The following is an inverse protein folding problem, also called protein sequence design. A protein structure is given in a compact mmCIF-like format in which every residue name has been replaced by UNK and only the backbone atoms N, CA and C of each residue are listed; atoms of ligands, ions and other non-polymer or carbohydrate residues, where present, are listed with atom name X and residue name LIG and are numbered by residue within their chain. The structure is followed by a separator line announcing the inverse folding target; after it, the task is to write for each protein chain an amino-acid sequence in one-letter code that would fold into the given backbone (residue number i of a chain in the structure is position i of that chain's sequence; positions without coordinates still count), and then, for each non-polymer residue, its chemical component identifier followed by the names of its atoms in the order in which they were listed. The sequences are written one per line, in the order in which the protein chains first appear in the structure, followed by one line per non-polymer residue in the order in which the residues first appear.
data_IF_501964603601
#
_entry.id   IF_501964603601
#
_cell.length_a   1.000
_cell.length_b   1.000
_cell.length_c   1.000
_cell.angle_alpha   90.00
_cell.angle_beta   90.00
_cell.angle_gamma   90.00
#
_symmetry.space_group_name_H-M   'P 1'
#
loop_
_entity.id
_entity.type
_entity.pdbx_description
1 polymer ?
#
# COMPACT_ATOMS: atom_id res chain seq x y z
N UNK A 1 10.87 13.95 11.13
CA UNK A 1 9.76 13.43 10.80
C UNK A 1 9.92 12.42 10.60
N UNK A 2 10.83 11.10 10.02
CA UNK A 2 10.87 9.72 9.96
C UNK A 2 10.50 8.87 11.13
N UNK A 3 11.14 9.30 12.22
CA UNK A 3 11.14 8.90 13.83
C UNK A 3 9.54 8.70 14.17
N UNK A 4 9.09 9.50 13.67
CA UNK A 4 7.67 9.64 14.32
C UNK A 4 6.87 8.63 13.38
N UNK A 5 6.63 8.22 12.55
CA UNK A 5 6.13 7.17 11.71
C UNK A 5 6.63 5.67 11.74
N UNK A 6 8.17 5.75 12.14
CA UNK A 6 8.46 4.45 12.46
C UNK A 6 8.04 4.04 14.03
N UNK A 7 7.73 5.31 15.25
CA UNK A 7 7.28 4.74 16.43
C UNK A 7 5.54 3.89 15.94
N UNK A 8 5.12 4.61 15.32
CA UNK A 8 3.26 4.56 14.92
C UNK A 8 3.75 3.01 14.68
N UNK A 9 4.64 2.54 13.33
CA UNK A 9 4.30 1.46 12.54
C UNK A 9 4.93 0.27 14.33
N UNK A 10 5.93 0.94 15.19
CA UNK A 10 6.31 0.26 16.39
C UNK A 10 5.47 0.08 17.27
N UNK A 11 4.37 0.78 17.52
CA UNK A 11 3.68 0.37 18.49
C UNK A 11 2.17 -0.89 18.14
N UNK A 12 1.94 -1.01 16.82
CA UNK A 12 1.70 -2.58 16.50
C UNK A 12 3.23 -3.47 16.39
N UNK A 13 4.09 -3.78 17.08
CA UNK A 13 4.72 -4.66 17.42
C UNK A 13 3.80 -6.33 18.00
N UNK A 14 4.17 -7.20 17.09
CA UNK A 14 3.95 -8.70 17.44
C UNK A 14 1.76 -8.52 17.43
N UNK A 15 1.45 -7.63 17.09
CA UNK A 15 -0.14 -7.61 16.01
C UNK A 15 -0.68 -8.10 14.89
N UNK A 16 -1.03 -9.03 14.94
CA UNK A 16 -1.75 -9.34 13.50
C UNK A 16 -1.81 -8.19 12.70
N UNK A 17 -1.25 -7.42 11.96
CA UNK A 17 -0.99 -6.01 11.39
C UNK A 17 -0.02 -6.07 10.77
N UNK A 18 -0.09 -6.02 9.25
CA UNK A 18 0.74 -5.89 8.14
C UNK A 18 0.53 -4.49 7.40
N UNK A 19 1.48 -3.27 7.59
CA UNK A 19 1.82 -2.55 6.77
C UNK A 19 1.56 -2.36 4.82
N UNK A 20 0.83 -1.74 4.91
CA UNK A 20 1.48 -1.70 2.69
C UNK A 20 1.51 -0.34 2.50
N UNK A 21 2.83 -0.02 1.94
CA UNK A 21 3.17 1.45 1.03
C UNK A 21 2.81 1.03 -0.04
N UNK A 22 1.97 1.70 -1.09
CA UNK A 22 2.09 1.71 -2.00
C UNK A 22 2.13 3.30 -2.85
N UNK A 23 3.21 2.95 -3.68
CA UNK A 23 3.72 4.59 -4.82
C UNK A 23 2.79 4.30 -5.62
N UNK A 24 2.32 4.59 -6.46
CA UNK A 24 1.54 4.80 -8.09
C UNK A 24 2.04 6.05 -8.44
N UNK A 25 2.56 6.11 -9.37
CA UNK A 25 3.74 6.71 -10.70
C UNK A 25 2.64 6.77 -11.63
N UNK A 26 2.21 7.90 -11.84
CA UNK A 26 1.28 8.21 -13.23
C UNK A 26 2.05 9.55 -13.60
N UNK A 27 0.92 9.74 -15.35
CA UNK A 27 1.40 10.95 -15.82
C UNK A 27 0.28 11.67 -15.08
N UNK A 28 0.09 12.85 -15.69
CA UNK A 28 -0.38 13.92 -14.55
C UNK A 28 -0.37 15.44 -15.53
N UNK A 29 -1.75 15.89 -15.76
CA UNK A 29 -1.68 17.53 -16.32
C UNK A 29 -2.26 18.16 -15.49
N UNK A 30 -1.27 18.85 -14.89
CA UNK A 30 -1.74 20.10 -13.77
C UNK A 30 -2.55 21.08 -14.62
N UNK A 31 -3.87 21.69 -14.10
CA UNK A 31 -4.73 22.57 -14.29
C UNK A 31 -4.93 23.60 -13.62
N UNK A 32 -4.94 24.43 -13.63
CA UNK A 32 -6.08 25.38 -12.59
C UNK A 32 -6.90 26.45 -13.42
N UNK A 33 -7.84 26.12 -13.63
CA UNK A 33 -8.62 27.10 -13.99
C UNK A 33 -9.10 28.51 -13.69
N UNK A 34 -8.25 29.40 -13.89
CA UNK A 34 -8.41 30.82 -13.79
C UNK A 34 -8.92 31.32 -14.40
N UNK A 35 -10.07 31.63 -14.21
CA UNK A 35 -10.65 33.18 -14.80
C UNK A 35 -10.84 34.31 -13.82
N UNK A 36 -9.77 35.18 -13.94
CA UNK A 36 -9.76 36.07 -12.95
C UNK A 36 -10.40 37.02 -13.51
N UNK A 37 -11.00 37.04 -15.00
CA UNK A 37 -11.89 38.34 -15.47
C UNK A 37 -11.07 39.59 -15.69
N UNK A 38 -9.27 39.33 -15.21
CA UNK A 38 -8.33 40.13 -15.77
C UNK A 38 -7.89 39.59 -16.93
N UNK A 39 -7.82 40.54 -18.43
CA UNK A 39 -7.27 39.75 -19.16
C UNK A 39 -6.12 39.02 -19.57
N UNK A 40 -5.34 40.26 -18.97
CA UNK A 40 -3.63 39.81 -18.54
C UNK A 40 -3.45 38.91 -17.89
N UNK A 41 -4.02 38.56 -17.03
CA UNK A 41 -4.16 37.51 -15.77
C UNK A 41 -4.74 36.39 -16.50
N UNK A 42 -5.13 36.08 -17.02
CA UNK A 42 -6.16 34.71 -17.75
C UNK A 42 -4.51 34.73 -19.04
N UNK A 43 -4.29 35.60 -19.43
CA UNK A 43 -3.33 35.52 -21.08
C UNK A 43 -2.23 34.86 -19.75
N UNK A 44 -1.74 35.22 -19.12
CA UNK A 44 -0.28 34.49 -18.20
C UNK A 44 -0.80 33.22 -18.03
N UNK A 45 -2.03 33.12 -17.02
CA UNK A 45 -1.96 31.58 -17.24
C UNK A 45 -2.55 30.54 -18.15
N UNK A 46 -2.84 31.44 -19.58
CA UNK A 46 -2.99 30.38 -20.66
C UNK A 46 -1.42 30.13 -21.24
N UNK A 47 -0.81 30.62 -20.96
CA UNK A 47 0.51 30.68 -21.81
C UNK A 47 1.35 29.76 -20.41
N UNK A 48 1.31 29.93 -19.22
CA UNK A 48 1.94 28.81 -18.13
C UNK A 48 1.46 27.75 -18.26
N UNK A 49 0.20 27.56 -17.96
CA UNK A 49 -0.54 26.02 -18.80
C UNK A 49 -0.89 25.27 -20.27
N UNK A 50 -0.25 26.25 -21.19
CA UNK A 50 -0.18 25.41 -22.31
C UNK A 50 1.04 24.63 -22.89
N UNK A 51 2.39 24.90 -22.06
CA UNK A 51 3.08 23.35 -21.93
C UNK A 51 3.24 22.28 -21.21
N UNK A 52 2.47 22.48 -20.01
CA UNK A 52 2.08 21.83 -19.06
C UNK A 52 0.79 20.63 -19.57
N UNK A 53 -0.42 20.99 -20.69
CA UNK A 53 -1.08 20.54 -21.35
C UNK A 53 -0.44 19.79 -22.89
N UNK A 54 0.68 20.20 -23.32
CA UNK A 54 1.51 19.29 -24.32
C UNK A 54 2.21 18.25 -23.98
N UNK A 55 2.88 18.50 -22.74
CA UNK A 55 3.94 17.27 -22.00
C UNK A 55 3.01 17.10 -20.29
N UNK A 56 2.54 15.68 -20.16
CA UNK A 56 2.08 15.58 -18.63
C UNK A 56 3.49 15.62 -17.78
N UNK A 57 3.13 15.98 -16.29
CA UNK A 57 4.13 16.47 -15.77
C UNK A 57 3.74 14.33 -14.86
N UNK A 58 5.14 13.67 -14.76
CA UNK A 58 5.22 12.99 -13.36
C UNK A 58 4.44 13.30 -11.87
N UNK A 59 3.30 12.71 -11.68
CA UNK A 59 2.95 12.63 -10.10
C UNK A 59 3.16 11.06 -9.50
N UNK A 60 3.20 11.32 -8.04
CA UNK A 60 3.41 10.15 -7.36
C UNK A 60 2.30 10.25 -6.34
N UNK A 61 1.52 9.37 -6.29
CA UNK A 61 0.48 9.10 -4.95
C UNK A 61 0.82 7.74 -4.04
N UNK A 62 1.16 8.75 -2.85
CA UNK A 62 1.01 7.47 -1.58
C UNK A 62 -0.20 7.01 -0.77
N UNK A 63 -0.22 5.77 -0.86
CA UNK A 63 -0.96 5.13 0.02
C UNK A 63 -0.12 4.07 0.93
N UNK A 64 -0.61 4.52 2.32
CA UNK A 64 -0.30 3.47 3.31
C UNK A 64 -1.51 3.01 4.14
N UNK A 65 -1.62 1.73 3.93
CA UNK A 65 -2.53 0.73 4.32
C UNK A 65 -2.08 -0.11 5.09
N UNK A 66 -3.08 0.03 6.57
CA UNK A 66 -2.81 -0.53 7.02
C UNK A 66 -4.25 -2.32 7.23
N UNK A 67 -3.41 -3.49 7.30
CA UNK A 67 -4.43 -5.12 7.20
C UNK A 67 -4.52 -5.55 8.29
N UNK A 68 -5.43 -5.83 8.79
CA UNK A 68 -5.82 -6.04 10.44
C UNK A 68 -6.40 -7.54 10.12
N UNK A 69 -5.95 -8.86 10.40
CA UNK A 69 -5.76 -10.00 10.16
C UNK A 69 -6.42 -10.97 11.34
N UNK A 70 -7.42 -10.41 12.51
CA UNK A 70 -7.32 -11.21 13.47
C UNK A 70 -7.66 -12.55 14.04
N UNK A 71 -8.02 -13.15 12.72
CA UNK A 71 -8.69 -14.52 12.92
C UNK A 71 -7.00 -15.45 12.04
N UNK A 72 -6.72 -16.57 13.16
CA UNK A 72 -6.10 -17.33 12.38
C UNK A 72 -6.61 -18.17 11.02
N UNK A 73 -6.21 -19.22 10.75
CA UNK A 73 -6.77 -20.22 10.16
C UNK A 73 -7.40 -21.22 10.43
N UNK A 74 -7.30 -21.27 11.52
CA UNK A 74 -7.73 -22.27 12.72
C UNK A 74 -9.13 -21.58 13.18
N UNK A 75 -8.99 -20.30 13.71
CA UNK A 75 -10.09 -19.56 14.17
C UNK A 75 -11.09 -19.16 12.93
N UNK A 76 -10.63 -19.12 11.53
CA UNK A 76 -11.53 -19.09 10.92
C UNK A 76 -12.45 -20.02 10.29
N UNK A 77 -11.89 -21.39 10.21
CA UNK A 77 -12.48 -23.06 10.48
C UNK A 77 -13.47 -23.19 11.48
N UNK A 78 -13.13 -22.41 12.90
CA UNK A 78 -13.99 -22.83 13.96
C UNK A 78 -15.13 -21.72 14.03
N UNK A 79 -15.61 -20.56 13.40
CA UNK A 79 -16.19 -19.59 13.41
C UNK A 79 -17.49 -20.22 12.13
N UNK A 80 -16.97 -20.80 10.94
CA UNK A 80 -17.51 -21.17 10.04
C UNK A 80 -18.59 -22.63 10.64
N UNK A 81 -17.83 -22.70 11.72
CA UNK A 81 -18.83 -24.10 12.68
C UNK A 81 -19.76 -23.44 13.29
N UNK A 82 -19.26 -21.75 13.81
CA UNK A 82 -20.70 -21.26 15.17
C UNK A 82 -22.31 -20.82 14.27
N UNK A 83 -22.94 -20.79 15.10
CA UNK A 83 -24.10 -20.03 15.22
C UNK A 83 -24.24 -19.05 14.31
N UNK A 84 -24.91 -18.31 13.35
CA UNK A 84 -24.87 -16.86 12.91
C UNK A 84 -24.95 -15.74 13.74
N UNK A 85 -25.56 -15.95 14.84
CA UNK A 85 -25.24 -14.58 16.06
C UNK A 85 -23.83 -14.67 17.12
N UNK A 86 -23.39 -15.68 17.18
CA UNK A 86 -21.85 -15.87 17.83
C UNK A 86 -20.99 -15.38 16.82
N UNK A 87 -21.33 -16.04 15.43
CA UNK A 87 -19.98 -15.35 14.37
C UNK A 87 -20.47 -14.07 14.66
N UNK A 88 -21.50 -13.71 14.33
CA UNK A 88 -21.48 -11.60 14.30
C UNK A 88 -20.90 -10.94 15.42
N UNK A 89 -21.51 -11.28 16.47
CA UNK A 89 -20.84 -10.90 18.02
C UNK A 89 -19.00 -10.93 17.83
N UNK A 90 -18.48 -11.93 17.61
CA UNK A 90 -16.84 -11.64 17.17
C UNK A 90 -16.61 -10.89 16.17
N UNK A 91 -17.30 -10.83 15.11
CA UNK A 91 -17.02 -9.99 13.89
C UNK A 91 -17.29 -8.61 14.02
N UNK A 92 -17.84 -8.09 15.41
CA UNK A 92 -18.20 -6.42 16.13
C UNK A 92 -17.51 -6.59 16.75
N UNK A 93 -16.73 -7.63 17.84
CA UNK A 93 -15.52 -6.76 18.09
C UNK A 93 -14.35 -7.06 17.14
N UNK A 94 -14.60 -7.34 16.53
CA UNK A 94 -12.84 -7.52 15.53
C UNK A 94 -13.56 -5.84 15.01
N UNK A 95 -14.30 -5.91 14.33
CA UNK A 95 -14.46 -4.29 13.99
C UNK A 95 -14.41 -3.41 14.56
N UNK A 96 -14.39 -3.53 16.01
CA UNK A 96 -14.38 -2.66 16.93
C UNK A 96 -13.05 -1.84 17.17
N UNK A 97 -11.89 -3.36 17.30
CA UNK A 97 -10.67 -3.24 17.39
C UNK A 97 -10.03 -2.29 16.21
N UNK A 98 -10.64 -2.94 14.81
CA UNK A 98 -10.20 -1.98 13.75
C UNK A 98 -10.65 -0.86 13.43
N UNK A 99 -11.51 -0.27 14.12
CA UNK A 99 -12.05 1.06 14.67
C UNK A 99 -11.05 2.10 15.06
N UNK A 100 -10.64 1.20 16.24
CA UNK A 100 -9.96 1.77 17.53
C UNK A 100 -8.65 1.97 16.48
N UNK A 101 -8.04 1.40 16.22
CA UNK A 101 -6.54 1.15 15.28
C UNK A 101 -6.99 2.26 14.20
N UNK A 102 -8.27 2.38 13.40
CA UNK A 102 -8.34 3.50 12.24
C UNK A 102 -7.81 4.90 12.69
N UNK A 103 -8.61 4.99 14.21
CA UNK A 103 -8.79 6.52 14.77
C UNK A 103 -7.24 6.62 15.21
N UNK A 104 -6.69 5.65 16.17
CA UNK A 104 -5.25 6.28 16.43
C UNK A 104 -4.46 5.97 14.98
N UNK A 105 -4.48 5.62 14.00
CA UNK A 105 -3.50 5.67 12.73
C UNK A 105 -3.58 7.18 12.15
N UNK A 106 -5.31 7.75 12.06
CA UNK A 106 -5.79 9.05 11.54
C UNK A 106 -4.99 10.08 11.75
N UNK A 107 -4.78 9.76 13.37
CA UNK A 107 -4.75 11.20 14.13
C UNK A 107 -3.10 11.09 14.08
N UNK A 108 -2.68 9.85 14.12
CA UNK A 108 -0.89 9.77 13.75
C UNK A 108 -0.41 10.19 12.70
N UNK A 109 -1.25 10.16 11.34
CA UNK A 109 -0.91 10.71 10.06
C UNK A 109 -1.67 11.96 9.68
N UNK A 110 -2.40 12.53 10.35
CA UNK A 110 -2.94 13.85 10.51
C UNK A 110 -1.99 15.13 10.06
N UNK A 111 -0.55 14.95 11.09
CA UNK A 111 0.67 15.94 10.71
C UNK A 111 1.34 15.58 9.10
N UNK A 112 1.00 14.91 8.64
CA UNK A 112 1.51 14.79 7.05
C UNK A 112 0.29 14.82 5.53
N UNK A 113 -0.54 15.60 6.39
CA UNK A 113 -2.01 15.80 4.86
C UNK A 113 -2.50 14.76 4.78
N UNK A 114 -2.53 13.54 5.57
CA UNK A 114 -3.46 12.18 4.36
C UNK A 114 -4.48 12.27 4.72
N UNK A 115 -5.10 12.20 3.57
CA UNK A 115 -6.29 11.69 3.42
C UNK A 115 -7.01 10.67 3.87
N UNK A 116 -7.79 10.19 5.22
CA UNK A 116 -8.22 8.62 4.75
C UNK A 116 -8.96 8.47 3.77
N UNK A 117 -9.00 7.53 3.25
CA UNK A 117 -9.97 6.96 2.03
C UNK A 117 -11.05 6.21 2.74
N UNK A 118 -12.21 6.77 2.41
CA UNK A 118 -13.62 6.25 2.90
C UNK A 118 -14.44 6.24 2.06
N UNK A 119 -15.82 6.63 2.27
CA UNK A 119 -17.45 7.29 1.97
C UNK A 119 -16.87 8.41 1.32
N UNK A 120 -17.80 8.88 0.28
CA UNK A 120 -18.03 9.78 -0.21
C UNK A 120 -19.46 10.01 -1.32
N UNK A 121 -20.30 11.07 -0.89
CA UNK A 121 -21.50 10.97 -1.64
C UNK A 121 -20.70 12.17 -3.27
N UNK A 122 -21.72 11.75 -4.03
CA UNK A 122 -21.78 12.82 -5.43
C UNK A 122 -22.73 12.19 -5.98
N UNK A 123 -23.75 13.76 -6.86
CA UNK A 123 -24.57 13.17 -7.45
C UNK A 123 -26.15 12.22 -6.50
N UNK A 124 -26.67 12.21 -5.21
CA UNK A 124 -26.87 11.21 -4.49
C UNK A 124 -26.43 9.82 -4.75
N UNK A 125 -25.75 9.85 -4.98
CA UNK A 125 -24.87 7.95 -5.18
C UNK A 125 -23.70 8.18 -4.10
N UNK A 126 -23.67 7.34 -3.52
CA UNK A 126 -22.68 6.75 -2.20
C UNK A 126 -21.32 6.48 -3.07
N UNK A 127 -20.28 6.42 -3.21
CA UNK A 127 -18.89 6.10 -3.21
C UNK A 127 -18.11 5.35 -2.33
N UNK A 128 -16.70 4.50 -2.76
CA UNK A 128 -15.82 4.40 -2.33
C UNK A 128 -14.59 4.46 -2.68
N UNK A 129 -13.46 5.53 -2.18
CA UNK A 129 -12.22 6.08 -2.37
C UNK A 129 -11.20 4.84 -2.43
N UNK A 130 -11.79 4.11 -1.77
CA UNK A 130 -10.98 3.34 -1.49
C UNK A 130 -11.49 1.72 -2.21
N UNK A 131 -12.05 1.58 -2.40
CA UNK A 131 -12.31 0.62 -3.83
C UNK A 131 -12.17 1.62 -5.23
N UNK A 132 -12.22 2.82 -5.01
CA UNK A 132 -11.49 3.28 -6.32
C UNK A 132 -10.09 3.19 -6.62
N UNK A 133 -9.62 2.93 -5.00
CA UNK A 133 -7.95 2.85 -5.29
C UNK A 133 -7.52 0.92 -5.51
N UNK A 134 -8.58 -0.13 -4.93
CA UNK A 134 -8.41 -1.20 -5.22
C UNK A 134 -8.91 -1.45 -6.80
N UNK A 135 -9.60 -0.42 -7.65
CA UNK A 135 -10.20 -0.52 -8.89
C UNK A 135 -8.53 -0.04 -9.59
N UNK A 136 -7.98 1.07 -9.20
CA UNK A 136 -6.69 1.29 -9.86
C UNK A 136 -5.75 0.03 -9.84
N UNK A 137 -5.47 -0.51 -9.10
CA UNK A 137 -4.51 -1.65 -8.77
C UNK A 137 -4.78 -3.00 -9.27
N UNK A 138 -5.97 -2.97 -9.65
CA UNK A 138 -6.26 -4.37 -10.66
C UNK A 138 -6.42 -4.07 -11.83
N UNK A 139 -6.89 -3.05 -12.53
CA UNK A 139 -7.08 -2.66 -13.53
C UNK A 139 -6.21 -1.60 -14.27
N UNK A 140 -5.25 -1.07 -13.49
CA UNK A 140 -4.56 0.00 -14.21
C UNK A 140 -4.96 1.55 -13.90
N UNK A 141 -6.31 1.51 -14.00
CA UNK A 141 -7.56 2.80 -14.28
C UNK A 141 -8.27 3.14 -12.90
N UNK A 142 -8.11 4.66 -12.78
CA UNK A 142 -9.36 4.79 -11.74
C UNK A 142 -10.40 4.81 -12.09
N UNK A 143 -11.26 4.72 -11.04
CA UNK A 143 -12.94 4.76 -11.50
C UNK A 143 -13.59 4.90 -10.09
N UNK A 144 -14.75 5.32 -9.76
CA UNK A 144 -15.76 5.92 -9.09
C UNK A 144 -15.82 4.95 -9.00
N UNK A 145 -15.98 4.14 -7.98
CA UNK A 145 -17.17 2.50 -7.57
C UNK A 145 -18.03 2.58 -6.32
N UNK A 146 -19.00 2.43 -6.54
CA UNK A 146 -20.44 2.53 -5.58
C UNK A 146 -20.33 1.81 -4.55
N UNK A 147 -20.50 2.05 -3.95
CA UNK A 147 -21.08 0.95 -2.49
C UNK A 147 -22.23 0.71 -2.71
N UNK A 148 -22.24 -0.65 -2.81
CA UNK A 148 -23.87 -1.52 -2.84
C UNK A 148 -23.78 -2.49 -1.64
N UNK A 149 -25.26 -3.23 -1.29
CA UNK A 149 -25.35 -4.33 -0.54
C UNK A 149 -25.00 -5.56 -0.95
N UNK A 150 -24.26 -5.90 -1.97
CA UNK A 150 -23.35 -6.79 -2.79
C UNK A 150 -21.67 -6.91 -1.93
N UNK A 151 -21.46 -7.71 -1.51
CA UNK A 151 -19.73 -7.61 -1.47
C UNK A 151 -19.15 -7.36 -2.33
N UNK A 152 -17.84 -6.34 -1.80
CA UNK A 152 -17.44 -5.44 -2.99
C UNK A 152 -16.75 -6.50 -3.97
N UNK A 153 -16.08 -7.89 -3.49
CA UNK A 153 -15.19 -8.32 -4.03
C UNK A 153 -15.99 -9.30 -5.37
N UNK A 154 -17.62 -8.85 -5.37
CA UNK A 154 -18.45 -9.49 -6.30
C UNK A 154 -18.46 -8.35 -7.60
N UNK A 155 -18.24 -7.18 -7.11
CA UNK A 155 -18.63 -6.11 -7.78
C UNK A 155 -17.70 -5.08 -8.42
N UNK A 156 -16.65 -5.37 -7.94
CA UNK A 156 -15.38 -4.68 -8.31
C UNK A 156 -14.77 -5.63 -9.77
N UNK A 157 -14.73 -4.75 -10.60
CA UNK A 157 -14.03 -5.28 -11.81
C UNK A 157 -13.02 -5.70 -11.85
N UNK A 158 -13.00 -6.49 -12.81
CA UNK A 158 -11.66 -7.76 -12.78
C UNK A 158 -11.30 -7.67 -14.05
N UNK A 159 -9.92 -7.09 -14.49
CA UNK A 159 -9.49 -7.41 -15.83
C UNK A 159 -9.45 -9.33 -16.02
N UNK A 160 -9.01 -9.27 -17.24
CA UNK A 160 -8.74 -10.36 -17.73
C UNK A 160 -6.69 -10.01 -17.84
N UNK A 161 -6.01 -11.01 -17.04
CA UNK A 161 -4.69 -10.81 -17.30
C UNK A 161 -4.32 -12.19 -17.51
N UNK A 162 -3.30 -11.91 -19.08
CA UNK A 162 -2.24 -12.96 -19.49
C UNK A 162 -1.15 -12.65 -19.27
N UNK A 163 -0.40 -13.50 -18.61
CA UNK A 163 0.93 -13.65 -18.39
C UNK A 163 1.94 -14.47 -19.32
N UNK A 164 2.77 -13.58 -19.93
CA UNK A 164 3.88 -14.08 -20.61
C UNK A 164 5.20 -14.65 -19.96
N UNK A 165 6.21 -14.90 -20.31
CA UNK A 165 7.42 -15.34 -19.77
C UNK A 165 7.98 -14.21 -18.87
N UNK A 166 7.97 -12.99 -19.24
CA UNK A 166 8.49 -11.45 -19.20
C UNK A 166 7.67 -10.36 -19.10
N UNK A 167 6.53 -10.36 -19.75
CA UNK A 167 5.48 -9.15 -20.30
C UNK A 167 4.12 -9.94 -19.47
N UNK A 168 2.98 -9.00 -19.43
CA UNK A 168 1.79 -9.22 -19.36
C UNK A 168 0.65 -7.87 -19.79
N UNK A 169 -0.05 -9.07 -20.16
CA UNK A 169 -1.13 -7.99 -20.75
C UNK A 169 -2.65 -8.09 -19.56
N UNK A 170 -3.12 -7.08 -19.04
CA UNK A 170 -4.23 -6.51 -18.81
C UNK A 170 -5.33 -6.08 -19.43
N UNK A 171 -6.45 -6.70 -20.26
CA UNK A 171 -7.62 -6.55 -20.45
C UNK A 171 -8.57 -5.99 -19.70
N UNK A 172 -9.16 -4.56 -20.14
CA UNK A 172 -9.76 -4.05 -19.35
C UNK A 172 -11.24 -3.73 -21.09
N UNK A 173 -12.41 -3.22 -20.02
CA UNK A 173 -13.07 -2.27 -21.21
C UNK A 173 -12.86 -1.91 -21.76
N UNK A 174 -11.49 -0.58 -21.38
CA UNK A 174 -11.28 0.60 -21.30
C UNK A 174 -10.26 0.49 -22.76
N UNK A 175 -9.61 -1.07 -22.92
CA UNK A 175 -8.66 -1.61 -23.43
C UNK A 175 -7.54 -2.33 -23.01
N UNK A 176 -6.61 -2.64 -23.69
CA UNK A 176 -5.31 -3.63 -23.02
C UNK A 176 -4.60 -2.59 -22.39
N UNK A 177 -3.78 -2.99 -21.19
CA UNK A 177 -2.20 -2.53 -20.55
C UNK A 177 -1.37 -3.73 -20.83
N UNK A 178 -0.41 -3.57 -21.53
CA UNK A 178 1.10 -4.19 -21.54
C UNK A 178 2.01 -3.63 -19.70
N UNK A 179 2.24 -4.61 -19.13
CA UNK A 179 3.37 -4.69 -17.97
C UNK A 179 4.15 -5.54 -17.73
N UNK A 180 5.39 -5.28 -17.10
CA UNK A 180 6.42 -6.43 -15.85
C UNK A 180 5.90 -6.20 -14.63
N UNK A 181 6.68 -7.19 -14.42
CA UNK A 181 5.92 -7.37 -12.87
C UNK A 181 8.00 -7.57 -12.16
N UNK A 182 8.04 -6.83 -11.54
CA UNK A 182 9.56 -7.12 -10.96
C UNK A 182 9.57 -7.29 -9.33
N UNK A 183 9.66 -8.78 -8.74
CA UNK A 183 9.90 -8.87 -7.30
C UNK A 183 11.08 -8.97 -6.83
N UNK A 184 11.39 -8.32 -5.96
CA UNK A 184 12.81 -7.87 -5.05
C UNK A 184 12.38 -9.21 -3.42
N UNK A 185 12.92 -10.42 -4.08
CA UNK A 185 13.17 -11.17 -2.57
C UNK A 185 13.91 -11.23 -1.59
N UNK A 186 15.25 -10.29 -2.13
CA UNK A 186 16.14 -10.65 -0.97
C UNK A 186 16.58 -8.80 -1.78
N UNK A 187 17.63 -8.32 -0.78
CA UNK A 187 18.15 -6.78 -1.24
C UNK A 187 19.74 -7.04 -0.78
N UNK A 188 20.15 -6.45 -1.39
CA UNK A 188 22.09 -6.20 -1.44
C UNK A 188 22.78 -6.49 -0.17
N UNK A 189 23.75 -6.80 0.27
CA UNK A 189 23.89 -7.17 1.79
C UNK A 189 24.32 -5.58 2.18
N UNK A 190 24.31 -4.98 1.34
CA UNK A 190 24.75 -3.33 1.28
C UNK A 190 23.46 -2.49 1.22
N UNK A 191 22.70 -2.23 2.36
CA UNK A 191 21.05 -1.39 1.78
C UNK A 191 21.13 -0.39 2.64
N UNK A 192 20.93 0.76 1.92
CA UNK A 192 20.40 2.05 2.65
C UNK A 192 19.24 3.05 2.59
N UNK A 193 19.01 3.88 2.90
CA UNK A 193 17.84 4.72 2.26
C UNK A 193 17.78 5.69 1.08
N UNK A 194 16.92 5.49 0.12
CA UNK A 194 16.69 5.90 -0.97
C UNK A 194 17.14 4.93 -1.85
N UNK A 195 17.37 3.76 -1.84
CA UNK A 195 18.11 3.06 -2.55
C UNK A 195 16.88 2.57 -4.01
N UNK A 196 15.52 2.84 -3.81
CA UNK A 196 14.72 2.95 -4.72
C UNK A 196 14.28 4.26 -5.42
N UNK A 197 14.80 5.30 -5.04
CA UNK A 197 14.92 6.73 -5.34
C UNK A 197 15.04 6.71 -7.03
N UNK A 198 15.81 6.42 -7.64
CA UNK A 198 15.99 5.84 -8.90
C UNK A 198 14.79 6.37 -9.78
N UNK A 199 13.74 5.15 -9.38
CA UNK A 199 11.96 5.01 -9.37
C UNK A 199 11.66 6.32 -9.61
N UNK A 200 12.24 7.43 -8.74
CA UNK A 200 11.52 8.51 -9.00
C UNK A 200 11.69 9.12 -10.11
N UNK A 201 12.65 9.09 -10.68
CA UNK A 201 12.85 9.91 -12.32
C UNK A 201 12.79 8.94 -13.53
N UNK A 202 12.47 7.44 -13.33
CA UNK A 202 11.56 6.33 -13.97
C UNK A 202 10.64 7.24 -15.14
N UNK A 203 11.00 6.83 -16.53
CA UNK A 203 9.91 7.50 -17.73
C UNK A 203 8.83 7.05 -17.91
N UNK A 204 8.68 6.02 -16.77
CA UNK A 204 7.57 4.64 -16.62
C UNK A 204 6.47 5.29 -15.73
N UNK A 205 5.21 4.70 -16.39
CA UNK A 205 4.08 4.46 -14.85
C UNK A 205 4.61 3.22 -14.54
N UNK A 206 4.04 3.41 -12.88
CA UNK A 206 4.19 1.94 -11.99
C UNK A 206 4.14 2.02 -10.70
N UNK A 207 3.37 1.32 -10.20
CA UNK A 207 2.83 0.82 -8.74
C UNK A 207 3.89 0.12 -8.22
N UNK A 208 4.86 0.84 -7.26
CA UNK A 208 5.53 0.53 -6.41
C UNK A 208 5.06 -0.43 -5.14
N UNK A 209 4.82 -1.32 -4.43
CA UNK A 209 4.42 -2.23 -3.15
C UNK A 209 5.49 -2.57 -2.25
N UNK A 210 5.20 -2.12 -1.12
CA UNK A 210 5.93 -2.83 -0.11
C UNK A 210 5.04 -3.46 1.07
N UNK A 211 5.44 -4.37 1.86
CA UNK A 211 4.69 -4.82 2.67
C UNK A 211 5.36 -4.92 3.82
N UNK A 212 5.21 -4.39 5.29
CA UNK A 212 6.18 -4.95 6.48
C UNK A 212 5.52 -5.68 7.62
N UNK A 213 5.28 -6.43 8.15
CA UNK A 213 4.26 -6.89 9.14
C UNK A 213 5.83 -6.72 10.76
N UNK A 214 5.39 -5.67 11.67
CA UNK A 214 6.09 -5.82 12.77
C UNK A 214 6.02 -7.30 14.23
N UNK A 215 7.29 -7.99 13.91
CA UNK A 215 7.34 -8.70 14.38
C UNK A 215 7.27 -8.85 16.34
N UNK A 216 6.94 -9.53 17.08
CA UNK A 216 6.95 -9.82 18.61
C UNK A 216 8.69 -9.87 18.41
N UNK A 217 9.30 -8.84 19.46
CA UNK A 217 10.59 -9.02 20.32
C UNK A 217 11.20 -10.70 20.10
N UNK A 218 10.46 -11.01 20.71
CA UNK A 218 10.47 -12.98 21.15
C UNK A 218 10.64 -13.91 20.14
N UNK A 219 9.34 -13.31 19.03
CA UNK A 219 9.61 -13.63 17.59
C UNK A 219 10.89 -13.84 17.02
N UNK A 220 11.41 -12.46 16.77
CA UNK A 220 12.21 -11.80 16.39
C UNK A 220 13.57 -12.52 17.30
N UNK A 221 13.80 -12.74 18.14
CA UNK A 221 14.68 -13.57 18.43
C UNK A 221 15.16 -14.85 18.16
N UNK A 222 13.79 -15.22 18.46
CA UNK A 222 14.13 -17.23 18.00
C UNK A 222 14.09 -17.29 16.09
N UNK A 223 13.65 -16.00 15.50
CA UNK A 223 14.31 -16.34 13.86
C UNK A 223 15.98 -15.97 13.94
N UNK A 224 16.48 -14.78 14.81
CA UNK A 224 17.58 -14.65 14.55
C UNK A 224 18.47 -16.23 15.06
N UNK A 225 17.87 -16.30 16.19
CA UNK A 225 18.78 -17.46 16.68
C UNK A 225 18.41 -19.01 15.89
N UNK A 226 17.90 -19.07 14.83
CA UNK A 226 17.44 -19.99 14.16
C UNK A 226 18.46 -19.63 12.55
N UNK A 227 18.65 -18.26 12.45
CA UNK A 227 19.34 -17.93 11.34
C UNK A 227 21.00 -18.02 11.89
N UNK A 228 21.44 -17.73 13.22
CA UNK A 228 22.74 -18.10 13.24
C UNK A 228 22.59 -19.40 13.98
N UNK A 229 21.97 -20.21 14.00
CA UNK A 229 22.97 -21.79 13.88
C UNK A 229 22.83 -22.18 12.39
N UNK A 230 21.94 -22.10 11.46
CA UNK A 230 21.75 -22.37 10.15
C UNK A 230 22.97 -21.79 9.54
N UNK A 231 23.35 -20.44 9.96
CA UNK A 231 24.78 -20.17 8.94
C UNK A 231 25.63 -20.65 9.97
N UNK A 232 25.91 -21.17 11.18
CA UNK A 232 26.98 -21.68 12.04
C UNK A 232 26.94 -23.63 11.44
N UNK A 233 25.79 -24.17 10.88
CA UNK A 233 25.76 -25.32 10.41
C UNK A 233 26.40 -25.44 9.07
N UNK A 234 26.37 -24.45 7.87
CA UNK A 234 26.71 -24.36 7.19
C UNK A 234 27.82 -24.52 6.61
N UNK A 235 28.82 -24.53 7.85
CA UNK A 235 30.46 -24.20 7.44
C UNK A 235 30.98 -22.75 5.99
N UNK A 236 29.96 -21.97 6.21
CA UNK A 236 29.57 -21.02 5.24
C UNK A 236 30.36 -19.90 5.29
N UNK A 237 30.98 -19.02 4.35
CA UNK A 237 32.09 -17.64 4.51
C UNK A 237 31.36 -16.79 5.41
N UNK A 238 30.54 -16.69 5.45
CA UNK A 238 29.40 -15.61 6.09
C UNK A 238 29.74 -15.09 7.46
N UNK A 239 31.00 -14.55 8.32
CA UNK A 239 31.52 -14.21 9.18
C UNK A 239 30.95 -12.82 9.38
N UNK A 240 30.68 -12.28 8.90
CA UNK A 240 30.46 -10.53 9.10
C UNK A 240 28.56 -10.40 9.08
N UNK A 241 28.05 -11.52 8.53
CA UNK A 241 26.90 -11.53 8.58
C UNK A 241 26.37 -12.48 9.96
N UNK A 242 27.10 -13.64 10.68
CA UNK A 242 27.01 -13.77 11.99
C UNK A 242 27.46 -12.66 13.09
N UNK A 243 28.28 -11.89 12.88
CA UNK A 243 28.98 -11.05 13.74
C UNK A 243 27.54 -9.81 13.54
N UNK A 244 26.84 -9.20 12.39
CA UNK A 244 25.78 -8.48 12.20
C UNK A 244 24.66 -9.35 13.22
N UNK A 245 24.18 -10.84 13.36
CA UNK A 245 23.09 -11.37 13.69
C UNK A 245 23.35 -11.48 15.47
N UNK A 246 24.88 -11.24 16.14
CA UNK A 246 24.71 -11.43 17.18
C UNK A 246 24.80 -9.99 17.57
N UNK A 247 24.97 -8.81 16.99
CA UNK A 247 24.87 -7.25 17.30
C UNK A 247 23.20 -6.47 17.17
N UNK A 248 22.37 -7.29 16.36
CA UNK A 248 21.37 -7.61 16.17
C UNK A 248 20.24 -7.86 17.26
N UNK A 249 20.56 -9.28 17.64
CA UNK A 249 20.33 -9.80 19.05
C UNK A 249 20.17 -9.14 20.44
N UNK A 250 21.26 -8.69 20.31
CA UNK A 250 22.07 -7.31 21.78
C UNK A 250 21.15 -6.01 21.51
N UNK A 251 20.86 -5.74 20.51
CA UNK A 251 19.80 -4.21 19.84
C UNK A 251 18.02 -4.39 19.94
N UNK A 252 17.81 -5.94 20.34
CA UNK A 252 16.38 -6.00 20.60
C UNK A 252 15.77 -6.36 22.05
#
# INVERSE_FOLDING_TARGET
MATHLNNVIRAYEGLPITFYLHRIREKYHDVFDANSGIPFSDEVTRLYYQPINEKPLWRHRLFFTLCYAPFSPLEKKAMKAQSSGKRKATLDDALKVMLEIWEALASALSRYTATPLGMYEENRRVYSAQLSFYHRLLTGQWQKVAVTRAPFYETLSTPDVFFTADTAECQTVGGSRFFRSLEIKDYSPETATGLLDALLYAESEYVLTQSFTCMARDEAQKHIRLAEKRLTSADDDAISQREELIVLRDLL
#
